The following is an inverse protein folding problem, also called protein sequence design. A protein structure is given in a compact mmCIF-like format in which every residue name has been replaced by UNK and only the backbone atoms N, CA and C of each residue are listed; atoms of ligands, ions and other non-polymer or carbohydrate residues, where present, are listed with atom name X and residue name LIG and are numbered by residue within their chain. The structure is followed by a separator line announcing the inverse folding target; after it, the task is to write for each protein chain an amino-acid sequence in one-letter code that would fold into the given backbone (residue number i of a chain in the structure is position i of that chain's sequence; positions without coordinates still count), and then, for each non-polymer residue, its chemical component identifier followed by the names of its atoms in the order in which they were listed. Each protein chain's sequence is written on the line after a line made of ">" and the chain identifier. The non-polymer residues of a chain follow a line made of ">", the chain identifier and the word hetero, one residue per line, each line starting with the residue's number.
data_IF_406243349013
#
_entry.id   IF_406243349013
#
_cell.length_a   1.000
_cell.length_b   1.000
_cell.length_c   1.000
_cell.angle_alpha   90.00
_cell.angle_beta   90.00
_cell.angle_gamma   90.00
#
_symmetry.space_group_name_H-M   'P 1'
#
loop_
_entity.id
_entity.type
_entity.pdbx_description
1 polymer ?
#
# COMPACT_ATOMS: atom_id res chain seq x y z
N UNK A 1 7.30 -22.48 -6.78
CA UNK A 1 6.06 -22.25 -6.13
C UNK A 1 5.81 -20.40 -5.52
N UNK A 2 4.67 -20.86 -5.21
CA UNK A 2 4.75 -18.90 -5.17
C UNK A 2 4.88 -18.79 -3.83
N UNK A 3 5.08 -19.65 -2.90
CA UNK A 3 5.58 -18.98 -1.30
C UNK A 3 7.08 -18.96 -1.59
N UNK A 4 7.71 -19.49 -2.17
CA UNK A 4 9.11 -18.94 -2.88
C UNK A 4 8.94 -17.52 -3.37
N UNK A 5 8.68 -17.51 -4.17
CA UNK A 5 8.03 -16.19 -4.84
C UNK A 5 8.27 -14.87 -4.44
N UNK A 6 7.04 -14.85 -3.07
CA UNK A 6 6.59 -14.24 -2.28
C UNK A 6 7.65 -13.97 -0.78
N UNK A 7 8.56 -15.12 -0.46
CA UNK A 7 9.70 -15.62 -0.14
C UNK A 7 10.88 -14.48 -0.47
N UNK A 8 11.00 -14.52 -1.84
CA UNK A 8 12.13 -13.39 -2.94
C UNK A 8 11.94 -12.25 -2.48
N UNK A 9 10.32 -11.63 -2.91
CA UNK A 9 9.69 -10.67 -2.81
C UNK A 9 10.23 -9.95 -1.63
N UNK A 10 9.62 -10.44 -0.61
CA UNK A 10 9.77 -9.82 0.80
C UNK A 10 11.36 -9.80 1.52
N UNK A 11 12.48 -10.92 0.83
CA UNK A 11 14.17 -10.72 0.93
C UNK A 11 14.22 -9.29 0.10
N UNK A 12 13.93 -9.35 -1.03
CA UNK A 12 14.33 -8.60 -2.04
C UNK A 12 13.96 -6.12 -1.27
N UNK A 13 12.89 -6.59 -0.76
CA UNK A 13 12.37 -5.16 -0.40
C UNK A 13 13.47 -5.22 1.29
N UNK A 14 13.33 -6.37 1.56
CA UNK A 14 14.42 -6.47 3.01
C UNK A 14 15.14 -5.81 2.97
N UNK A 15 16.48 -6.38 2.08
CA UNK A 15 17.14 -5.73 1.52
C UNK A 15 17.52 -4.52 0.95
N UNK A 16 16.42 -3.78 0.34
CA UNK A 16 16.19 -2.63 0.00
C UNK A 16 16.24 -1.41 1.30
N UNK A 17 15.13 -2.05 1.74
CA UNK A 17 15.07 -0.91 3.28
C UNK A 17 16.45 -0.86 4.04
N UNK A 18 17.22 -2.11 4.60
CA UNK A 18 18.00 -2.51 5.30
C UNK A 18 19.78 -1.91 4.79
N UNK A 19 19.34 -2.27 3.59
CA UNK A 19 20.85 -1.86 2.90
C UNK A 19 21.12 -0.73 1.88
N UNK A 20 20.15 -0.97 1.05
CA UNK A 20 20.25 0.55 0.22
C UNK A 20 19.41 1.86 0.38
N UNK A 21 18.40 1.49 1.46
CA UNK A 21 17.75 3.47 1.56
C UNK A 21 18.73 3.66 3.02
N UNK A 22 19.68 2.95 3.86
CA UNK A 22 20.60 3.81 4.44
C UNK A 22 21.89 4.41 3.64
N UNK A 23 22.12 3.35 2.86
CA UNK A 23 23.46 4.18 1.95
C UNK A 23 22.82 5.45 0.89
N UNK A 24 21.84 5.13 0.73
CA UNK A 24 21.40 6.20 -0.75
C UNK A 24 21.28 7.29 0.41
N UNK A 25 20.75 7.55 1.66
CA UNK A 25 20.46 8.57 2.84
C UNK A 25 21.75 9.33 2.90
N UNK A 26 22.48 8.27 3.50
CA UNK A 26 23.85 8.91 3.48
C UNK A 26 23.99 9.59 2.35
N UNK A 27 24.43 9.31 1.28
CA UNK A 27 24.89 9.47 0.13
C UNK A 27 23.83 11.14 -0.16
N UNK A 28 22.92 11.11 -0.34
CA UNK A 28 21.67 12.67 -0.26
C UNK A 28 22.24 13.29 0.76
N UNK A 29 22.48 13.12 2.21
CA UNK A 29 22.44 14.44 2.81
C UNK A 29 24.06 14.58 2.57
N UNK A 30 25.34 14.02 1.95
CA UNK A 30 26.34 14.39 1.81
C UNK A 30 26.28 15.22 0.36
N UNK A 31 25.80 14.83 -0.85
CA UNK A 31 24.92 15.98 -1.22
C UNK A 31 24.51 16.93 -1.12
N UNK A 32 23.32 17.09 -0.10
CA UNK A 32 22.80 18.11 0.51
C UNK A 32 23.85 19.13 1.08
N UNK A 33 24.67 19.10 2.01
CA UNK A 33 26.19 20.00 2.27
C UNK A 33 27.28 20.42 1.44
N UNK A 34 27.45 19.32 0.01
CA UNK A 34 28.48 19.78 -0.51
C UNK A 34 27.19 21.65 -1.30
N UNK A 35 26.41 20.77 -1.71
CA UNK A 35 25.42 22.04 -2.20
C UNK A 35 25.42 23.38 -1.43
N UNK A 36 25.25 23.32 0.36
CA UNK A 36 25.25 24.02 0.75
C UNK A 36 26.78 24.76 1.22
N UNK A 37 27.63 24.01 1.18
CA UNK A 37 28.69 24.61 0.76
C UNK A 37 29.17 25.01 -0.39
N UNK A 38 28.65 25.58 -1.28
CA UNK A 38 28.79 26.42 -2.62
C UNK A 38 27.52 27.57 -2.70
N UNK A 39 27.33 27.79 -1.39
CA UNK A 39 26.38 29.08 -1.35
C UNK A 39 24.73 28.76 -1.86
N UNK A 40 24.35 27.57 -2.17
CA UNK A 40 23.22 27.27 -2.72
C UNK A 40 22.33 26.58 -1.56
N UNK A 41 21.34 26.69 -1.99
CA UNK A 41 20.11 26.38 -1.19
C UNK A 41 20.10 24.61 -1.36
N UNK A 42 19.74 23.64 -0.81
CA UNK A 42 19.41 22.32 -1.42
C UNK A 42 18.23 22.24 -1.18
N UNK A 43 17.27 21.85 -2.51
CA UNK A 43 16.03 21.67 -2.63
C UNK A 43 15.70 19.93 -3.25
N UNK A 44 14.81 19.84 -3.09
CA UNK A 44 14.69 18.38 -3.81
C UNK A 44 14.81 18.83 -4.60
N UNK A 45 14.85 19.15 -5.97
CA UNK A 45 14.98 19.49 -7.56
C UNK A 45 16.72 19.78 -7.56
N UNK A 46 17.49 20.30 -6.52
CA UNK A 46 18.75 20.50 -6.50
C UNK A 46 19.39 19.36 -6.13
N UNK A 47 19.51 18.45 -5.39
CA UNK A 47 19.67 16.96 -4.73
C UNK A 47 19.07 16.22 -5.44
N UNK A 48 18.36 16.60 -6.42
CA UNK A 48 17.88 14.62 -7.24
C UNK A 48 18.39 15.18 -8.56
N UNK A 49 18.81 16.11 -9.06
CA UNK A 49 19.48 16.17 -10.49
C UNK A 49 20.67 15.74 -10.05
N UNK A 50 21.66 15.75 -8.59
CA UNK A 50 23.03 15.45 -8.47
C UNK A 50 22.78 13.80 -8.26
N UNK A 51 22.08 12.91 -7.70
CA UNK A 51 21.31 11.82 -7.44
C UNK A 51 21.22 10.74 -8.72
N UNK A 52 20.50 11.48 -9.98
CA UNK A 52 20.15 11.04 -11.10
C UNK A 52 21.62 10.18 -12.40
N UNK A 53 22.30 10.57 -12.01
CA UNK A 53 24.31 10.16 -12.62
C UNK A 53 24.78 9.03 -11.36
N UNK A 54 24.08 8.86 -10.08
CA UNK A 54 24.44 7.76 -9.34
C UNK A 54 24.20 6.77 -9.67
N UNK A 55 25.07 5.52 -9.54
CA UNK A 55 24.46 4.47 -9.89
C UNK A 55 23.82 3.23 -8.84
N UNK A 56 24.16 4.25 -7.18
CA UNK A 56 23.25 3.49 -6.42
C UNK A 56 22.14 4.20 -6.38
N UNK A 57 22.04 5.40 -6.57
CA UNK A 57 20.26 5.67 -7.17
C UNK A 57 19.48 4.89 -8.23
N UNK A 58 19.88 4.93 -9.29
CA UNK A 58 19.44 4.29 -10.40
C UNK A 58 19.34 2.81 -10.07
N UNK A 59 20.07 1.98 -9.50
CA UNK A 59 19.95 0.84 -8.88
C UNK A 59 19.12 0.49 -8.09
N UNK A 60 18.96 1.90 -6.69
CA UNK A 60 17.57 1.57 -5.77
C UNK A 60 16.70 2.01 -6.89
N UNK A 61 16.11 3.06 -7.68
CA UNK A 61 14.64 3.04 -7.92
C UNK A 61 14.57 1.41 -8.97
N UNK A 62 15.68 1.23 -10.00
CA UNK A 62 15.24 0.25 -10.40
C UNK A 62 14.54 -1.10 -9.94
N UNK A 63 15.29 -1.43 -8.64
CA UNK A 63 15.13 -2.55 -7.87
C UNK A 63 13.45 -1.81 -6.95
N UNK A 64 13.80 -0.88 -6.45
CA UNK A 64 12.95 -0.66 -5.89
C UNK A 64 10.92 -1.10 -6.60
N UNK A 65 11.59 -0.53 -7.90
CA UNK A 65 10.07 -0.64 -9.05
C UNK A 65 9.80 -2.09 -9.52
N UNK A 66 11.04 -2.42 -9.23
CA UNK A 66 10.96 -4.23 -9.72
C UNK A 66 10.29 -4.87 -8.82
N UNK A 67 10.75 -5.00 -7.44
CA UNK A 67 10.46 -5.53 -6.42
C UNK A 67 8.48 -5.26 -6.32
N UNK A 68 8.82 -3.99 -6.11
CA UNK A 68 6.79 -3.19 -6.06
C UNK A 68 5.93 -4.35 -7.60
N UNK A 69 6.49 -4.03 -8.29
CA UNK A 69 5.89 -5.02 -9.68
C UNK A 69 5.14 -6.29 -9.33
N UNK A 70 6.54 -7.32 -8.74
CA UNK A 70 6.66 -8.64 -8.80
C UNK A 70 5.69 -8.66 -7.38
N UNK A 71 5.60 -7.84 -6.00
CA UNK A 71 4.53 -8.06 -5.22
C UNK A 71 3.14 -8.02 -6.33
N UNK A 72 2.66 -7.26 -6.82
CA UNK A 72 1.52 -6.82 -7.11
C UNK A 72 1.44 -8.19 -8.02
N UNK A 73 2.06 -8.48 -9.02
CA UNK A 73 2.33 -9.68 -9.73
C UNK A 73 1.66 -11.29 -8.85
N UNK A 74 2.54 -11.51 -7.98
CA UNK A 74 2.43 -12.37 -7.13
C UNK A 74 1.50 -12.38 -6.39
N UNK A 75 0.56 -11.42 -5.79
CA UNK A 75 -0.54 -10.92 -5.26
C UNK A 75 -1.70 -11.70 -6.15
N UNK A 76 -1.75 -10.63 -7.57
CA UNK A 76 -2.96 -10.73 -8.12
C UNK A 76 -2.26 -12.58 -8.67
N UNK A 77 -1.69 -12.91 -9.57
CA UNK A 77 -1.59 -14.71 -9.07
C UNK A 77 -2.53 -15.43 -8.40
N UNK A 78 -2.23 -15.14 -7.03
CA UNK A 78 -2.36 -15.85 -5.89
C UNK A 78 -4.16 -15.41 -5.87
N UNK A 79 -4.48 -14.46 -6.16
CA UNK A 79 -5.84 -14.25 -5.91
C UNK A 79 -6.82 -14.80 -7.33
N UNK A 80 -6.32 -14.46 -8.38
CA UNK A 80 -7.55 -15.16 -9.52
C UNK A 80 -6.97 -16.62 -9.20
N UNK A 81 -6.27 -17.18 -9.21
CA UNK A 81 -6.33 -18.90 -8.82
C UNK A 81 -7.23 -19.00 -7.85
N UNK A 82 -7.60 -18.16 -6.88
CA UNK A 82 -8.84 -18.35 -5.72
C UNK A 82 -9.98 -17.53 -6.19
N UNK A 83 -10.38 -17.25 -7.24
CA UNK A 83 -11.07 -16.24 -7.92
C UNK A 83 -12.28 -17.01 -7.45
N UNK A 84 -12.54 -18.03 -8.10
CA UNK A 84 -13.76 -19.02 -7.75
C UNK A 84 -14.19 -19.05 -6.36
N UNK A 85 -13.41 -19.27 -5.90
CA UNK A 85 -13.62 -19.55 -4.27
C UNK A 85 -14.33 -18.29 -3.34
N UNK A 86 -13.51 -16.99 -3.74
CA UNK A 86 -13.61 -15.66 -3.65
C UNK A 86 -15.44 -15.25 -4.03
N UNK A 87 -15.50 -15.33 -4.77
CA UNK A 87 -16.98 -14.95 -5.72
C UNK A 87 -18.11 -16.09 -4.71
N UNK A 88 -17.86 -17.21 -4.85
CA UNK A 88 -18.62 -18.35 -4.19
C UNK A 88 -19.04 -17.61 -2.65
N UNK A 89 -17.75 -16.95 -1.82
CA UNK A 89 -18.04 -16.94 -0.46
C UNK A 89 -18.97 -15.60 -0.74
N UNK A 90 -18.36 -14.71 -1.43
CA UNK A 90 -19.38 -13.35 -1.33
C UNK A 90 -20.88 -13.76 -1.80
N UNK A 91 -21.16 -14.18 -2.65
CA UNK A 91 -22.38 -14.64 -2.76
C UNK A 91 -22.97 -15.51 -1.98
N UNK A 92 -22.37 -16.25 -0.76
CA UNK A 92 -22.85 -17.01 0.16
C UNK A 92 -22.90 -15.58 1.79
N UNK A 93 -22.11 -14.64 2.23
CA UNK A 93 -22.29 -13.59 2.67
C UNK A 93 -23.13 -12.98 2.58
N UNK A 94 -24.37 -12.73 3.75
CA UNK A 94 -25.47 -11.76 3.43
C UNK A 94 -24.58 -10.42 3.43
N UNK A 95 -24.57 -8.93 2.58
CA UNK A 95 -24.61 -7.79 3.36
C UNK A 95 -25.04 -7.34 4.67
N UNK A 96 -23.73 -6.85 5.33
CA UNK A 96 -23.97 -5.99 6.54
C UNK A 96 -24.18 -4.79 6.78
N UNK A 97 -24.25 -4.24 4.98
CA UNK A 97 -23.98 -2.48 5.26
C UNK A 97 -24.97 -2.56 3.79
N UNK A 98 -24.64 -1.03 3.25
CA UNK A 98 -25.21 -0.81 2.20
C UNK A 98 -23.78 0.21 1.16
N UNK A 99 -23.66 -0.06 0.54
CA UNK A 99 -22.69 0.84 -0.42
C UNK A 99 -23.87 1.48 -1.51
N UNK A 100 -23.15 2.86 -1.14
CA UNK A 100 -23.99 4.05 -2.12
C UNK A 100 -22.99 5.23 -2.63
N UNK A 101 -22.74 4.71 -4.05
CA UNK A 101 -22.20 5.16 -4.99
C UNK A 101 -22.97 6.61 -5.91
N UNK A 102 -22.47 7.74 -5.84
CA UNK A 102 -22.72 8.75 -7.05
C UNK A 102 -22.89 8.26 -8.70
N UNK A 103 -24.03 7.93 -9.23
CA UNK A 103 -23.56 7.10 -10.45
C UNK A 103 -23.32 7.81 -11.36
N UNK A 104 -23.32 9.50 -11.39
CA UNK A 104 -22.64 10.36 -12.01
C UNK A 104 -20.80 11.01 -11.33
N UNK A 105 -20.46 10.27 -10.68
CA UNK A 105 -19.37 10.60 -10.33
C UNK A 105 -17.89 9.87 -11.68
N UNK A 106 -17.58 11.12 -11.73
CA UNK A 106 -16.32 10.28 -12.96
C UNK A 106 -15.17 10.39 -12.23
N UNK A 107 -14.22 9.03 -12.17
CA UNK A 107 -13.17 9.70 -11.67
C UNK A 107 -12.16 10.28 -12.64
N UNK A 108 -11.29 11.47 -11.47
CA UNK A 108 -10.19 12.44 -11.91
C UNK A 108 -9.64 11.67 -12.89
N UNK A 109 -9.08 12.22 -13.96
CA UNK A 109 -8.34 12.03 -15.04
C UNK A 109 -7.00 11.55 -14.79
N UNK A 110 -6.51 12.19 -13.71
CA UNK A 110 -4.77 11.91 -12.80
C UNK A 110 -5.03 10.68 -11.92
N UNK A 111 -6.00 10.24 -11.92
CA UNK A 111 -6.77 8.72 -11.37
C UNK A 111 -6.29 8.09 -11.87
N UNK A 112 -7.14 8.36 -13.15
CA UNK A 112 -7.60 7.36 -14.26
C UNK A 112 -6.48 6.54 -14.89
N UNK A 113 -5.30 7.96 -15.13
CA UNK A 113 -4.61 7.72 -16.01
C UNK A 113 -3.04 7.09 -15.79
N UNK A 114 -3.08 6.16 -14.66
CA UNK A 114 -2.23 5.40 -14.14
C UNK A 114 -2.83 4.29 -13.17
N UNK A 115 -1.69 3.25 -13.06
CA UNK A 115 -1.93 2.48 -11.51
C UNK A 115 -1.16 3.10 -10.65
N UNK A 116 -1.89 3.73 -9.42
CA UNK A 116 -1.64 4.00 -8.22
C UNK A 116 -0.90 3.10 -7.58
N UNK A 117 0.06 3.23 -7.14
CA UNK A 117 1.25 2.17 -6.32
C UNK A 117 1.57 1.49 -7.37
N UNK A 118 1.51 1.75 -8.63
CA UNK A 118 1.70 0.39 -9.77
C UNK A 118 1.09 -1.03 -9.35
N UNK A 119 -0.34 -1.13 -8.71
CA UNK A 119 -1.57 -1.74 -8.60
C UNK A 119 -1.98 -1.86 -9.97
N UNK A 120 -2.05 -3.36 -10.61
CA UNK A 120 -2.88 -3.28 -11.81
C UNK A 120 -4.09 -2.91 -11.98
N UNK A 121 -4.63 -2.30 -13.06
CA UNK A 121 -6.06 -1.44 -13.25
C UNK A 121 -6.28 -0.67 -11.87
N UNK A 122 -5.13 -0.54 -11.13
CA UNK A 122 -5.63 0.66 -9.55
C UNK A 122 -6.05 0.09 -9.05
N UNK A 123 -6.81 0.96 -7.63
CA UNK A 123 -7.76 -0.23 -6.72
C UNK A 123 -9.25 -0.62 -7.17
N UNK A 124 -9.86 -0.20 -8.18
CA UNK A 124 -11.14 -0.62 -8.93
C UNK A 124 -11.23 -1.02 -10.05
N UNK A 125 -10.24 -1.61 -10.47
CA UNK A 125 -10.26 -2.68 -11.88
C UNK A 125 -10.56 -3.95 -11.51
N UNK A 126 -11.38 -4.44 -12.63
CA UNK A 126 -11.51 -5.93 -12.38
C UNK A 126 -11.53 -6.43 -13.83
N UNK A 127 -10.68 -7.16 -14.69
CA UNK A 127 -10.62 -7.92 -15.77
C UNK A 127 -12.21 -8.27 -16.37
N UNK A 128 -12.95 -8.84 -15.61
CA UNK A 128 -14.17 -8.75 -15.94
C UNK A 128 -15.25 -8.29 -15.92
N UNK A 129 -14.80 -6.61 -15.82
CA UNK A 129 -15.87 -5.80 -15.54
C UNK A 129 -16.94 -5.18 -14.66
N UNK A 130 -16.81 -6.52 -13.38
CA UNK A 130 -17.36 -6.39 -12.28
C UNK A 130 -16.68 -5.35 -11.27
N UNK A 131 -17.32 -4.07 -11.51
CA UNK A 131 -17.03 -2.78 -10.18
C UNK A 131 -17.16 -3.66 -8.71
N UNK A 132 -18.40 -4.01 -8.48
CA UNK A 132 -18.49 -4.54 -6.94
C UNK A 132 -17.63 -5.64 -6.54
N UNK A 133 -16.60 -6.53 -7.76
CA UNK A 133 -16.21 -7.75 -7.31
C UNK A 133 -15.30 -7.02 -6.12
N UNK A 134 -15.64 -8.85 -5.24
CA UNK A 134 -14.32 -8.57 -4.30
C UNK A 134 -12.78 -8.39 -4.36
N UNK A 135 -12.37 -9.28 -5.86
CA UNK A 135 -11.27 -9.32 -6.00
C UNK A 135 -10.15 -8.54 -6.20
N UNK A 136 -10.35 -7.05 -6.15
CA UNK A 136 -9.56 -6.18 -6.18
C UNK A 136 -8.98 -5.61 -4.91
N UNK A 137 -10.00 -6.19 -3.63
CA UNK A 137 -9.92 -5.64 -2.50
C UNK A 137 -8.87 -6.97 -1.74
N UNK A 138 -9.34 -8.20 -2.26
CA UNK A 138 -8.40 -9.34 -2.26
C UNK A 138 -6.76 -9.30 -2.61
N UNK A 139 -6.72 -8.56 -3.61
CA UNK A 139 -5.48 -8.60 -4.48
C UNK A 139 -4.88 -7.16 -3.54
N UNK A 140 -5.71 -6.30 -3.01
CA UNK A 140 -4.89 -5.05 -2.20
C UNK A 140 -4.28 -5.97 -0.66
N UNK A 141 -5.16 -7.01 0.07
CA UNK A 141 -5.02 -7.52 0.95
C UNK A 141 -3.73 -8.35 1.03
N UNK A 142 -3.91 -8.90 0.00
CA UNK A 142 -2.91 -9.82 0.00
C UNK A 142 -1.08 -9.31 -0.06
N UNK A 143 -1.28 -8.05 -0.89
CA UNK A 143 0.02 -7.51 -1.27
C UNK A 143 0.08 -6.51 -0.38
N UNK A 144 -0.88 -6.38 0.68
CA UNK A 144 0.03 -5.29 1.90
C UNK A 144 0.33 -6.65 2.84
N UNK A 145 0.50 -7.76 3.07
CA UNK A 145 0.97 -8.36 3.64
C UNK A 145 2.04 -8.50 3.20
N UNK A 146 2.63 -8.89 1.83
CA UNK A 146 3.52 -8.67 1.08
C UNK A 146 4.32 -7.30 1.20
N UNK A 147 4.17 -6.37 1.15
CA UNK A 147 4.60 -4.86 1.32
C UNK A 147 5.04 -4.58 2.88
N UNK A 148 4.25 -4.85 3.93
CA UNK A 148 4.79 -5.13 5.30
C UNK A 148 5.47 -6.20 6.03
N UNK A 149 6.30 -6.61 5.07
CA UNK A 149 7.47 -7.90 5.40
C UNK A 149 6.78 -8.80 5.73
N UNK A 150 5.40 -9.11 6.21
CA UNK A 150 4.76 -10.16 6.63
C UNK A 150 4.14 -9.62 8.21
N UNK A 151 4.42 -8.34 8.58
CA UNK A 151 3.91 -7.68 9.80
C UNK A 151 2.56 -7.46 9.72
N UNK A 152 1.90 -6.90 8.88
CA UNK A 152 0.76 -6.35 8.32
C UNK A 152 -0.39 -7.52 7.33
N UNK A 153 -1.32 -7.74 7.25
CA UNK A 153 -2.16 -8.43 6.14
C UNK A 153 -3.25 -9.16 7.13
N UNK A 154 -4.07 -9.19 6.29
CA UNK A 154 -5.72 -9.99 6.95
C UNK A 154 -6.17 -8.77 7.86
N UNK A 155 -7.74 -8.98 7.72
CA UNK A 155 -8.15 -7.46 8.40
C UNK A 155 -8.36 -8.20 9.98
N UNK A 156 -7.76 -8.92 10.81
CA UNK A 156 -7.24 -9.50 12.05
C UNK A 156 -6.08 -8.99 12.86
N UNK A 157 -5.22 -8.36 11.75
CA UNK A 157 -3.98 -7.99 12.37
C UNK A 157 -3.53 -6.34 11.72
N UNK A 158 -4.18 -5.66 11.73
CA UNK A 158 -4.28 -4.51 11.78
C UNK A 158 -3.34 -3.07 12.40
N UNK A 159 -2.25 -3.07 13.14
CA UNK A 159 -1.78 -2.68 13.90
C UNK A 159 -1.69 -1.16 13.71
N UNK A 160 -1.99 -0.86 13.17
CA UNK A 160 -2.00 0.62 12.58
C UNK A 160 -3.23 1.38 13.30
N UNK A 161 -4.40 0.71 13.26
CA UNK A 161 -5.62 0.50 13.91
C UNK A 161 -5.84 0.32 15.04
N UNK A 162 -5.09 -0.72 15.42
CA UNK A 162 -5.05 -1.04 17.22
C UNK A 162 -4.27 0.04 17.44
N UNK A 163 -3.10 0.91 16.92
CA UNK A 163 -2.04 2.03 17.55
C UNK A 163 -3.11 3.26 17.92
N UNK A 164 -3.76 3.59 17.00
CA UNK A 164 -4.74 4.80 16.61
C UNK A 164 -5.90 4.79 17.90
N UNK A 165 -6.37 3.68 18.09
CA UNK A 165 -7.67 3.33 18.97
C UNK A 165 -6.73 3.27 20.96
N UNK A 166 -5.50 3.06 20.78
CA UNK A 166 -4.26 2.80 21.91
C UNK A 166 -4.35 4.33 22.33
N UNK A 167 -4.04 5.21 20.98
CA UNK A 167 -4.28 6.92 21.30
C UNK A 167 -5.46 7.01 21.61
N UNK A 168 -6.20 6.83 20.67
CA UNK A 168 -7.60 7.91 21.28
C UNK A 168 -7.81 6.83 22.49
N UNK A 169 -7.99 5.75 23.58
CA UNK A 169 -8.23 5.68 24.64
C UNK A 169 -7.17 6.42 25.27
N UNK A 170 -5.93 6.72 25.32
CA UNK A 170 -5.38 7.90 25.91
C UNK A 170 -5.44 9.37 25.97
N UNK A 171 -5.55 9.54 24.96
CA UNK A 171 -6.17 11.33 24.86
C UNK A 171 -7.70 11.33 25.38
N UNK A 172 -8.48 10.45 24.96
CA UNK A 172 -10.16 10.66 25.41
C UNK A 172 -10.50 9.35 25.57
N UNK A 173 -10.06 9.04 27.37
CA UNK A 173 -10.71 7.83 28.12
C UNK A 173 -12.38 7.58 27.83
N UNK A 174 -13.48 8.81 27.59
CA UNK A 174 -14.24 8.53 28.14
C UNK A 174 -14.95 8.83 26.49
N UNK A 175 -14.55 8.54 25.52
CA UNK A 175 -15.05 8.76 24.14
C UNK A 175 -15.97 7.11 23.50
N UNK A 176 -17.14 7.87 23.39
CA UNK A 176 -17.82 7.08 23.11
C UNK A 176 -18.61 7.39 21.72
N UNK A 177 -17.82 7.15 20.51
CA UNK A 177 -18.48 7.46 19.45
C UNK A 177 -19.44 6.97 19.03
N UNK A 178 -20.88 7.98 18.53
CA UNK A 178 -22.16 7.10 18.11
C UNK A 178 -22.09 6.81 16.36
N UNK A 179 -21.16 7.59 15.66
CA UNK A 179 -20.43 7.28 14.28
C UNK A 179 -19.53 7.44 14.10
N UNK A 180 -18.99 6.84 12.83
CA UNK A 180 -17.30 7.00 12.69
C UNK A 180 -17.29 6.84 11.48
N UNK A 181 -16.64 7.90 10.73
CA UNK A 181 -16.30 7.60 9.68
C UNK A 181 -14.88 8.04 9.13
N UNK A 182 -14.32 6.86 8.30
CA UNK A 182 -12.82 6.58 7.65
C UNK A 182 -13.02 7.09 6.56
N UNK A 183 -11.61 8.11 6.09
CA UNK A 183 -11.82 8.07 4.97
C UNK A 183 -10.33 7.22 4.01
N UNK A 184 -10.88 6.96 3.08
CA UNK A 184 -9.76 5.77 2.10
C UNK A 184 -9.70 4.57 2.75
N UNK A 185 -10.57 4.22 3.20
CA UNK A 185 -10.55 3.10 4.35
C UNK A 185 -9.85 1.69 3.60
N UNK A 186 -9.88 1.69 2.24
CA UNK A 186 -8.99 0.93 1.26
C UNK A 186 -9.79 -1.06 1.74
N UNK A 187 -9.57 -1.74 1.97
CA UNK A 187 -10.46 -3.16 3.01
C UNK A 187 -10.55 -2.90 4.13
N UNK A 188 -10.69 -1.64 4.93
CA UNK A 188 -11.37 -1.33 5.64
C UNK A 188 -10.48 -1.90 7.18
N UNK A 189 -9.84 -2.65 6.88
CA UNK A 189 -8.97 -3.09 7.67
C UNK A 189 -8.22 -2.30 9.17
N UNK A 190 -8.04 -1.61 9.15
CA UNK A 190 -8.36 -0.23 10.24
C UNK A 190 -9.88 -0.25 10.71
N UNK A 191 -11.03 -0.62 10.27
CA UNK A 191 -12.32 -0.33 10.63
C UNK A 191 -12.67 -1.92 11.96
N UNK A 192 -11.86 -3.11 11.51
CA UNK A 192 -11.92 -3.85 11.88
C UNK A 192 -11.17 -3.79 13.66
N UNK A 193 -10.29 -2.72 13.99
CA UNK A 193 -9.87 -2.02 15.35
C UNK A 193 -11.16 -1.21 15.55
N UNK A 194 -11.53 -0.59 15.12
CA UNK A 194 -12.54 0.62 15.57
C UNK A 194 -13.66 -0.46 15.47
N UNK A 195 -14.23 -1.20 14.79
CA UNK A 195 -15.58 -2.20 15.27
C UNK A 195 -15.18 -2.73 16.80
N UNK A 196 -14.06 -2.98 17.10
CA UNK A 196 -13.49 -3.99 18.29
C UNK A 196 -13.61 -2.78 19.30
N UNK A 197 -13.34 -1.83 19.33
CA UNK A 197 -13.46 -0.84 20.52
C UNK A 197 -14.35 -0.17 20.57
N UNK A 198 -15.43 0.22 19.94
CA UNK A 198 -16.71 0.49 19.78
C UNK A 198 -17.33 0.26 19.10
#
# INVERSE_FOLDING_TARGET
>A
DETSEQGFVVALKTFLYTQMDPALRRMTLGLAEEIKAKGEKPTLQTVRKRLEDKQLYQNWISSTRAAQEMMWQSAVDCVDRQRGELEALERSAPPLGSLRVDPNFQVPRYVAAGDIHMMPGGYHYDPKGDEQSVRQGAVFDKAASLYSLGRQGGQMNDMRGNTVIAHLYEMFPDLEPKRILEMGCTVGNSLVAVKRAF
#
